data_IF_135633741758
#
_entry.id   IF_135633741758
#
_cell.length_a   1.000
_cell.length_b   1.000
_cell.length_c   1.000
_cell.angle_alpha   90.00
_cell.angle_beta   90.00
_cell.angle_gamma   90.00
#
_symmetry.space_group_name_H-M   'P 1'
#
loop_
_entity.id
_entity.type
_entity.pdbx_description
1 polymer ?
#
# COMPACT_ATOMS: atom_id res chain seq x y z
N UNK A 1 2.00 -10.23 -5.60
CA UNK A 1 2.58 -8.87 -5.59
C UNK A 1 1.77 -7.97 -6.40
N UNK A 2 2.18 -6.46 -5.51
CA UNK A 2 1.24 -5.62 -6.75
C UNK A 2 1.78 -4.26 -6.63
N UNK A 3 1.99 -3.73 -7.60
CA UNK A 3 2.51 -2.74 -7.94
C UNK A 3 1.48 -1.58 -8.16
N UNK A 4 1.63 -0.72 -7.60
CA UNK A 4 0.56 0.74 -8.01
C UNK A 4 1.32 2.42 -7.96
N UNK A 5 1.01 2.92 -9.06
CA UNK A 5 1.40 4.25 -8.82
C UNK A 5 0.99 5.19 -7.76
N UNK A 6 1.69 6.16 -7.96
CA UNK A 6 1.08 6.96 -6.70
C UNK A 6 -0.05 7.57 -7.18
N UNK A 7 -0.47 7.54 -8.26
CA UNK A 7 -1.46 8.33 -9.19
C UNK A 7 -2.62 6.92 -9.02
N UNK A 8 -2.49 6.00 -8.80
CA UNK A 8 -3.77 4.82 -8.31
C UNK A 8 -4.12 5.15 -7.62
N UNK A 9 -2.32 5.14 -6.66
CA UNK A 9 -2.97 4.46 -5.32
C UNK A 9 -3.70 5.95 -4.52
N UNK A 10 -3.78 6.98 -4.77
CA UNK A 10 -4.06 8.03 -4.15
C UNK A 10 -5.82 7.90 -4.98
N UNK A 11 -5.75 7.36 -6.11
CA UNK A 11 -7.63 7.44 -6.53
C UNK A 11 -8.25 6.19 -5.87
N UNK A 12 -7.52 4.99 -5.48
CA UNK A 12 -8.29 3.76 -5.08
C UNK A 12 -7.84 3.51 -3.69
N UNK A 13 -7.14 4.44 -2.93
CA UNK A 13 -6.14 3.94 -1.50
C UNK A 13 -7.01 3.45 -0.68
N UNK A 14 -8.29 3.44 -0.63
CA UNK A 14 -9.40 2.45 0.51
C UNK A 14 -9.04 0.88 -0.06
N UNK A 15 -8.92 0.66 -1.70
CA UNK A 15 -8.93 -0.46 -1.97
C UNK A 15 -7.50 -1.00 -1.70
N UNK A 16 -6.41 -0.27 -1.74
CA UNK A 16 -5.13 -0.87 -1.74
C UNK A 16 -4.55 -1.06 -0.50
N UNK A 17 -5.74 -0.28 0.26
CA UNK A 17 -4.90 0.11 2.02
C UNK A 17 -5.28 -1.69 2.50
N UNK A 18 -7.34 -1.63 1.41
CA UNK A 18 -7.79 -2.91 1.91
C UNK A 18 -6.72 -4.00 1.88
N UNK A 19 -6.17 -4.32 0.46
CA UNK A 19 -5.72 -5.55 0.19
C UNK A 19 -4.34 -5.57 1.04
N UNK A 20 -3.63 -4.29 0.97
CA UNK A 20 -2.64 -4.67 2.22
C UNK A 20 -3.05 -5.38 2.92
N UNK A 21 -4.12 -4.93 4.38
CA UNK A 21 -4.29 -4.90 5.41
C UNK A 21 -4.57 -6.67 5.55
N UNK A 22 -4.97 -7.31 4.07
CA UNK A 22 -5.58 -8.37 3.94
C UNK A 22 -3.95 -9.41 3.93
N UNK A 23 -3.28 -9.20 3.80
CA UNK A 23 -1.54 -9.44 3.66
C UNK A 23 -1.33 -9.75 2.24
N UNK A 24 -2.11 -8.84 1.34
CA UNK A 24 -1.37 -8.92 0.08
C UNK A 24 -0.24 -7.47 -0.05
N UNK A 25 0.73 -8.50 -0.77
CA UNK A 25 1.88 -7.00 -0.82
C UNK A 25 1.92 -5.79 -1.63
N UNK A 26 1.45 -4.84 -1.52
CA UNK A 26 1.36 -3.74 -1.98
C UNK A 26 2.50 -2.86 -1.99
N UNK A 27 3.21 -2.59 -3.77
CA UNK A 27 4.46 -2.23 -3.90
C UNK A 27 3.85 -0.62 -4.36
N UNK A 28 3.79 0.91 -3.35
CA UNK A 28 4.05 1.95 -4.05
C UNK A 28 5.01 2.39 -4.89
N UNK A 29 4.67 2.82 -6.24
CA UNK A 29 6.41 2.77 -6.93
C UNK A 29 5.88 4.44 -7.10
N UNK A 30 6.76 5.44 -6.92
CA UNK A 30 6.80 6.64 -7.17
C UNK A 30 8.71 7.32 -7.41
N UNK A 31 8.52 8.74 -7.77
CA UNK A 31 9.97 9.27 -7.96
C UNK A 31 10.96 8.70 -7.47
N UNK A 32 10.50 8.70 -5.78
CA UNK A 32 11.44 8.52 -4.89
C UNK A 32 12.14 7.39 -4.98
N UNK A 33 11.29 6.55 -5.21
CA UNK A 33 11.84 5.43 -5.41
C UNK A 33 9.97 4.23 -5.24
N UNK A 34 10.31 3.24 -4.92
CA UNK A 34 9.45 1.97 -4.27
C UNK A 34 9.32 1.61 -3.05
N UNK A 35 8.00 1.71 -2.31
CA UNK A 35 7.76 1.68 -0.85
C UNK A 35 6.80 0.76 -0.95
N UNK A 36 6.73 -0.28 0.41
CA UNK A 36 6.10 -1.51 0.87
C UNK A 36 5.41 -0.67 1.45
N UNK A 37 4.09 -1.30 1.11
CA UNK A 37 2.53 -0.88 2.21
C UNK A 37 2.16 -1.95 2.68
N UNK A 38 2.66 -1.88 4.54
CA UNK A 38 2.38 -3.01 5.21
C UNK A 38 1.31 -2.51 6.24
N UNK A 39 0.24 -3.27 6.72
CA UNK A 39 -0.59 -2.81 7.68
C UNK A 39 0.09 -2.62 9.04
N UNK A 40 0.02 -1.60 10.10
CA UNK A 40 0.35 -1.86 11.92
C UNK A 40 -0.93 -2.26 12.67
N UNK A 41 -0.60 -3.08 13.13
CA UNK A 41 -1.41 -3.43 14.07
C UNK A 41 -1.20 -2.13 14.99
N UNK A 42 -2.60 -1.61 15.48
CA UNK A 42 -2.80 -0.91 16.25
C UNK A 42 -2.90 -1.32 18.08
N UNK A 43 -2.90 -2.02 18.20
CA UNK A 43 -2.46 -2.62 19.45
C UNK A 43 -0.90 -2.68 19.77
N UNK A 44 0.06 -2.32 18.61
CA UNK A 44 1.62 -2.44 18.71
C UNK A 44 2.14 -0.96 19.22
N UNK A 45 0.89 -0.41 19.38
CA UNK A 45 1.59 0.85 20.18
C UNK A 45 1.63 1.44 21.54
#
# INVERSE_FOLDING_TARGET
>A
MLVVSTRDFRTNQTKYLNKANSGEHVILKSRAGSFKIVPISSNDI
#
